data_IF_761123921532
#
_entry.id   IF_761123921532
#
_cell.length_a   1.000
_cell.length_b   1.000
_cell.length_c   1.000
_cell.angle_alpha   90.00
_cell.angle_beta   90.00
_cell.angle_gamma   90.00
#
_symmetry.space_group_name_H-M   'P 1'
#
loop_
_entity.id
_entity.type
_entity.pdbx_description
1 polymer ?
#
# COMPACT_ATOMS: atom_id res chain seq x y z
N UNK A 1 -11.44 -13.23 -6.73
CA UNK A 1 -10.39 -13.43 -5.36
C UNK A 1 -9.51 -12.04 -5.59
N UNK A 2 -9.61 -11.68 -4.39
CA UNK A 2 -8.49 -10.80 -4.33
C UNK A 2 -7.14 -11.00 -4.31
N UNK A 3 -5.84 -10.07 -5.46
CA UNK A 3 -4.85 -11.01 -5.61
C UNK A 3 -4.01 -10.30 -4.72
N UNK A 4 -2.94 -11.48 -3.76
CA UNK A 4 -2.32 -11.11 -2.82
C UNK A 4 -0.74 -10.34 -3.57
N UNK A 5 -0.62 -8.83 -3.22
CA UNK A 5 0.72 -8.41 -3.09
C UNK A 5 1.91 -8.49 -2.17
N UNK A 6 3.13 -8.20 -3.00
CA UNK A 6 4.14 -8.75 -1.86
C UNK A 6 4.50 -7.19 -1.90
N UNK A 7 5.89 -7.05 -0.94
CA UNK A 7 5.89 -5.96 -0.69
C UNK A 7 6.65 -5.74 -1.97
N UNK A 8 6.88 -5.76 -2.98
CA UNK A 8 7.87 -5.72 -4.02
C UNK A 8 6.71 -4.87 -4.90
N UNK A 9 6.00 -5.79 -5.22
CA UNK A 9 4.55 -5.54 -6.03
C UNK A 9 3.89 -3.86 -5.45
N UNK A 10 4.16 -3.72 -3.84
CA UNK A 10 3.47 -2.69 -3.66
C UNK A 10 4.07 -1.74 -3.68
N UNK A 11 5.92 -1.48 -4.01
CA UNK A 11 7.02 -1.01 -4.26
C UNK A 11 6.46 -0.32 -5.24
N UNK A 12 6.15 -1.36 -6.29
CA UNK A 12 6.24 -1.09 -8.25
C UNK A 12 4.72 -0.03 -8.13
N UNK A 13 3.75 -0.47 -7.64
CA UNK A 13 2.74 0.14 -7.34
C UNK A 13 2.37 2.00 -7.02
N UNK A 14 3.44 1.70 -5.97
CA UNK A 14 3.11 2.95 -5.27
C UNK A 14 4.50 3.35 -5.89
N UNK A 15 5.14 3.00 -6.98
CA UNK A 15 6.48 3.95 -7.46
C UNK A 15 7.23 4.64 -6.26
N UNK A 16 7.68 3.88 -5.09
CA UNK A 16 8.37 3.76 -4.22
C UNK A 16 9.51 2.81 -4.12
N UNK A 17 10.12 2.79 -3.01
CA UNK A 17 11.55 1.73 -3.03
C UNK A 17 10.61 1.03 -2.23
N UNK A 18 11.96 -0.07 -2.33
CA UNK A 18 11.12 -1.68 -1.42
C UNK A 18 10.88 -1.22 0.01
N UNK A 19 12.10 -0.84 0.23
CA UNK A 19 12.30 -0.38 2.17
C UNK A 19 10.86 0.46 2.35
N UNK A 20 10.68 1.42 1.55
CA UNK A 20 9.67 2.27 1.79
C UNK A 20 8.38 1.69 1.48
N UNK A 21 8.37 0.98 1.11
CA UNK A 21 6.82 -0.23 0.92
C UNK A 21 6.98 -1.03 1.96
N UNK A 22 7.82 -1.47 2.51
CA UNK A 22 7.80 -2.22 3.81
C UNK A 22 7.52 -1.47 4.59
N UNK A 23 8.27 -0.17 5.13
CA UNK A 23 7.98 0.87 5.84
C UNK A 23 6.04 0.47 5.85
N UNK A 24 5.63 1.21 4.65
CA UNK A 24 4.30 1.69 4.69
C UNK A 24 3.32 0.55 5.04
N UNK A 25 4.10 -0.74 4.51
CA UNK A 25 2.81 -2.07 4.98
C UNK A 25 2.88 -2.27 6.81
N UNK A 26 3.70 -1.97 7.07
CA UNK A 26 4.04 -2.54 8.47
C UNK A 26 3.61 -0.69 9.65
N UNK A 27 3.12 0.01 9.28
CA UNK A 27 3.62 1.42 9.87
C UNK A 27 2.15 2.34 9.85
N UNK A 28 1.50 2.18 8.33
CA UNK A 28 0.53 2.77 7.79
C UNK A 28 -0.98 2.58 8.35
N UNK A 29 -0.95 1.12 8.60
CA UNK A 29 -2.31 1.04 9.11
C UNK A 29 -3.55 0.05 8.14
N UNK A 30 -2.25 -0.38 7.15
CA UNK A 30 -3.04 -0.77 6.20
C UNK A 30 -3.36 -2.54 6.90
N UNK A 31 -4.26 -3.08 6.20
CA UNK A 31 -4.32 -4.64 6.55
C UNK A 31 -3.20 -5.58 5.65
N UNK A 32 -2.75 -6.63 6.64
CA UNK A 32 -1.41 -7.14 6.00
C UNK A 32 -1.76 -8.62 6.24
N UNK A 33 -0.90 -9.47 5.90
CA UNK A 33 -0.62 -10.65 6.30
C UNK A 33 0.98 -11.20 6.53
N UNK A 34 1.32 -12.00 7.18
CA UNK A 34 2.36 -12.35 7.48
C UNK A 34 2.63 -14.14 7.12
N UNK A 35 3.16 -14.36 6.30
CA UNK A 35 3.48 -15.87 6.22
C UNK A 35 4.70 -15.62 6.36
N UNK A 36 4.97 -16.52 7.74
CA UNK A 36 6.35 -16.83 8.00
C UNK A 36 6.85 -15.46 8.02
N UNK A 37 8.25 -15.32 6.70
CA UNK A 37 8.73 -13.78 7.16
C UNK A 37 8.90 -13.02 5.56
N UNK A 38 7.11 -13.44 5.14
CA UNK A 38 6.76 -12.55 4.13
C UNK A 38 5.66 -12.08 4.40
N UNK A 39 5.66 -10.79 4.01
CA UNK A 39 4.60 -9.81 3.79
C UNK A 39 3.95 -9.95 2.65
N UNK A 40 2.47 -9.86 2.95
CA UNK A 40 0.85 -10.15 1.36
C UNK A 40 0.13 -8.38 2.17
N UNK A 41 -0.20 -8.39 1.02
CA UNK A 41 -1.57 -6.91 1.21
C UNK A 41 -2.19 -7.51 0.06
N UNK A 42 -3.32 -7.44 0.16
CA UNK A 42 -4.69 -7.75 -0.84
C UNK A 42 -4.10 -6.47 -1.55
N UNK A 43 -4.75 -6.67 -2.54
CA UNK A 43 -5.27 -5.53 -3.74
C UNK A 43 -6.40 -4.67 -3.38
N UNK A 44 -7.43 -5.34 -3.02
CA UNK A 44 -8.34 -4.61 -2.72
C UNK A 44 -7.69 -3.72 -1.54
N UNK A 45 -7.63 -4.45 -0.22
CA UNK A 45 -7.03 -3.67 0.64
C UNK A 45 -6.21 -2.32 0.38
N UNK A 46 -5.28 -2.88 -0.87
CA UNK A 46 -4.29 -1.50 -0.91
C UNK A 46 -5.28 -0.44 -1.72
N UNK A 47 -5.97 -0.65 -2.49
CA UNK A 47 -7.07 0.14 -3.69
C UNK A 47 -7.86 0.67 -2.50
N UNK A 48 -8.64 0.02 -1.43
CA UNK A 48 -9.46 0.75 -0.56
C UNK A 48 -8.75 1.63 0.34
N UNK A 49 -7.59 1.24 0.59
CA UNK A 49 -6.72 2.32 1.26
C UNK A 49 -6.20 3.88 0.76
N UNK A 50 -5.48 3.68 -0.17
CA UNK A 50 -5.81 4.36 -1.12
C UNK A 50 -6.66 5.60 -1.48
N UNK A 51 -7.60 5.21 -1.86
CA UNK A 51 -8.88 5.74 -2.26
C UNK A 51 -9.36 6.52 -1.02
N UNK A 52 -9.15 5.81 -0.02
CA UNK A 52 -9.64 6.81 1.27
C UNK A 52 -8.58 7.47 1.76
N UNK A 53 -7.64 7.85 0.99
CA UNK A 53 -6.37 8.85 1.61
C UNK A 53 -6.11 9.88 0.09
N UNK A 54 -6.47 9.51 -0.76
CA UNK A 54 -6.59 9.76 -1.88
C UNK A 54 -7.07 11.03 -1.88
N UNK A 55 -8.72 11.16 -2.13
CA UNK A 55 -9.12 12.40 -2.31
C UNK A 55 -8.46 13.55 -1.16
N UNK A 56 -8.20 13.16 -0.32
CA UNK A 56 -7.40 14.48 0.83
C UNK A 56 -5.79 14.62 0.52
N UNK A 57 -5.39 13.76 -0.32
CA UNK A 57 -4.01 13.79 -1.00
C UNK A 57 -3.62 14.56 -2.12
N UNK A 58 -5.27 14.43 -2.56
CA UNK A 58 -5.33 14.95 -4.19
C UNK A 58 -5.43 16.37 -3.85
N UNK A 59 -6.15 16.87 -2.97
CA UNK A 59 -6.69 18.28 -2.83
C UNK A 59 -5.75 19.11 -2.39
N UNK A 60 -4.62 17.99 -1.99
CA UNK A 60 -3.12 18.88 -1.31
C UNK A 60 -2.40 19.49 -2.18
N UNK A 61 -2.44 18.34 -3.10
CA UNK A 61 -1.61 18.18 -4.71
C UNK A 61 -2.36 19.39 -5.88
N UNK A 62 -3.59 19.09 -5.97
CA UNK A 62 -4.66 19.21 -7.07
C UNK A 62 -4.72 20.92 -6.59
N UNK A 63 -5.36 21.02 -5.34
CA UNK A 63 -5.66 21.91 -4.79
C UNK A 63 -4.03 23.24 -4.76
N UNK A 64 -3.29 22.95 -4.82
CA UNK A 64 -1.80 23.26 -5.61
C UNK A 64 -1.19 22.98 -6.36
#
# INVERSE_FOLDING_TARGET
MPEMLTPKEVADILKISYEAALAFIKYSGIDYHKIGNQYRVSSEKLRAFLNRKGPTYTDLTGGG
#
